data_IF_353535820957
#
_entry.id   IF_353535820957
#
_cell.length_a   1.000
_cell.length_b   1.000
_cell.length_c   1.000
_cell.angle_alpha   90.00
_cell.angle_beta   90.00
_cell.angle_gamma   90.00
#
_symmetry.space_group_name_H-M   'P 1'
#
loop_
_entity.id
_entity.type
_entity.pdbx_description
1 polymer ?
#
# COMPACT_ATOMS: atom_id res chain seq x y z
N UNK A 1 14.65 -5.60 7.05
CA UNK A 1 13.73 -5.76 6.02
C UNK A 1 13.46 -7.26 6.27
N UNK A 2 11.92 -7.56 6.26
CA UNK A 2 11.20 -8.64 6.26
C UNK A 2 11.74 -9.48 5.12
N UNK A 3 11.91 -10.65 5.75
CA UNK A 3 12.41 -11.68 4.44
C UNK A 3 11.31 -12.40 4.32
N UNK A 4 10.90 -13.13 2.74
CA UNK A 4 9.75 -13.31 2.68
C UNK A 4 9.57 -14.69 3.28
N UNK A 5 10.12 -15.28 3.45
CA UNK A 5 10.02 -16.74 4.31
C UNK A 5 9.04 -16.10 5.37
N UNK A 6 9.90 -15.25 6.02
CA UNK A 6 8.96 -15.17 7.45
C UNK A 6 7.83 -14.43 7.17
N UNK A 7 7.68 -13.83 6.75
CA UNK A 7 6.42 -13.05 5.89
C UNK A 7 5.26 -14.19 5.82
N UNK A 8 5.34 -15.03 4.97
CA UNK A 8 5.03 -16.18 5.07
C UNK A 8 4.51 -17.01 5.89
N UNK A 9 5.48 -17.17 6.69
CA UNK A 9 5.05 -17.87 8.30
C UNK A 9 4.18 -17.05 8.79
N UNK A 10 4.79 -15.51 9.05
CA UNK A 10 3.72 -14.68 9.86
C UNK A 10 2.43 -14.89 9.61
N UNK A 11 1.76 -14.59 8.15
CA UNK A 11 0.95 -14.67 7.67
C UNK A 11 -0.37 -15.62 7.94
N UNK A 12 0.65 -17.20 7.84
CA UNK A 12 0.14 -17.92 7.97
C UNK A 12 0.14 -18.22 9.87
N UNK A 13 0.12 -17.92 10.03
CA UNK A 13 0.39 -17.79 12.05
C UNK A 13 -0.85 -17.11 12.23
N UNK A 14 -0.85 -15.42 11.77
CA UNK A 14 -1.93 -14.85 11.99
C UNK A 14 -3.20 -15.27 11.61
N UNK A 15 -3.56 -15.71 9.95
CA UNK A 15 -4.52 -16.35 9.68
C UNK A 15 -4.93 -17.54 10.67
N UNK A 16 -3.97 -18.26 10.91
CA UNK A 16 -4.32 -19.57 12.08
C UNK A 16 -4.97 -19.05 13.47
N UNK A 17 -4.56 -18.19 14.08
CA UNK A 17 -4.89 -16.84 15.15
C UNK A 17 -5.98 -17.29 14.95
N UNK A 18 -6.39 -16.40 14.60
CA UNK A 18 -7.80 -15.91 14.17
C UNK A 18 -8.79 -16.85 13.64
N UNK A 19 -8.98 -17.89 13.02
CA UNK A 19 -9.43 -18.77 12.77
C UNK A 19 -9.99 -18.78 11.58
N UNK A 20 -8.96 -17.94 10.47
CA UNK A 20 -9.28 -17.82 8.60
C UNK A 20 -8.39 -18.71 8.36
N UNK A 21 -8.11 -19.45 8.98
CA UNK A 21 -6.81 -20.64 7.44
C UNK A 21 -7.58 -21.62 6.96
N UNK A 22 -8.58 -21.75 7.66
CA UNK A 22 -9.46 -22.42 6.42
C UNK A 22 -10.36 -22.22 5.06
N UNK A 23 -10.57 -20.93 5.56
CA UNK A 23 -11.38 -19.99 4.56
C UNK A 23 -10.80 -18.78 3.94
N UNK A 24 -9.61 -18.82 4.36
CA UNK A 24 -8.59 -17.63 3.60
C UNK A 24 -7.90 -17.90 3.19
N UNK A 25 -7.07 -17.10 2.38
CA UNK A 25 -5.39 -17.21 1.58
C UNK A 25 -4.69 -16.49 2.07
N UNK A 26 -3.34 -16.13 2.03
CA UNK A 26 -1.89 -15.59 2.11
C UNK A 26 -1.74 -15.55 0.59
N UNK A 27 -1.22 -14.13 -0.06
CA UNK A 27 -0.31 -14.41 -0.87
C UNK A 27 0.20 -12.91 -1.48
N UNK A 28 1.51 -12.78 -2.01
CA UNK A 28 2.25 -12.10 -2.65
C UNK A 28 1.40 -10.98 -3.83
N UNK A 29 1.62 -9.46 -3.88
CA UNK A 29 1.11 -8.91 -5.11
C UNK A 29 2.18 -8.03 -5.36
N UNK A 30 1.80 -7.37 -6.36
CA UNK A 30 2.74 -6.15 -7.35
C UNK A 30 2.27 -5.20 -7.22
N UNK A 31 1.86 -4.27 -5.80
CA UNK A 31 1.53 -3.05 -5.48
C UNK A 31 2.46 -2.29 -5.81
N UNK A 32 2.61 -1.12 -6.10
CA UNK A 32 3.83 0.08 -5.75
C UNK A 32 3.28 1.02 -4.88
N UNK A 33 2.13 0.92 -4.80
CA UNK A 33 1.27 1.85 -3.48
C UNK A 33 0.55 1.70 -2.18
N UNK A 34 0.52 0.43 -2.32
CA UNK A 34 -0.52 -0.26 -1.12
C UNK A 34 0.22 -1.49 -0.50
N UNK A 35 0.80 -1.04 0.76
CA UNK A 35 1.34 -2.54 1.16
C UNK A 35 0.75 -3.96 1.56
N UNK A 36 -0.34 -3.38 2.30
CA UNK A 36 -1.62 -4.54 2.26
C UNK A 36 -2.88 -4.28 1.08
N UNK A 37 -3.41 -5.78 1.35
CA UNK A 37 -5.17 -5.96 0.73
C UNK A 37 -5.63 -6.75 1.24
N UNK A 38 -6.88 -6.43 1.74
CA UNK A 38 -7.90 -8.12 2.38
C UNK A 38 -8.94 -7.66 1.05
N UNK A 39 -9.02 -8.76 0.09
CA UNK A 39 -10.06 -8.91 -0.89
C UNK A 39 -11.16 -9.80 -0.10
N UNK A 40 -12.45 -9.62 -0.46
CA UNK A 40 -13.34 -10.28 0.50
C UNK A 40 -13.81 -11.27 -1.04
N UNK A 41 -14.03 -10.69 -2.18
CA UNK A 41 -14.28 -11.81 -3.29
C UNK A 41 -13.71 -13.02 -3.45
N UNK A 42 -11.97 -13.23 -3.30
CA UNK A 42 -11.17 -14.54 -3.03
C UNK A 42 -10.87 -14.45 -1.69
N UNK A 43 -11.31 -14.09 -1.15
CA UNK A 43 -10.57 -14.80 0.64
C UNK A 43 -9.44 -14.34 0.50
N UNK A 44 -9.16 -13.57 0.50
CA UNK A 44 -7.68 -13.39 0.31
C UNK A 44 -6.46 -12.40 0.64
N UNK A 45 -6.00 -12.47 1.76
CA UNK A 45 -4.76 -10.84 2.27
C UNK A 45 -3.94 -11.00 1.33
N UNK A 46 -3.44 -10.02 0.60
CA UNK A 46 -1.90 -10.08 0.02
C UNK A 46 -1.06 -8.46 0.78
N UNK A 47 0.12 -8.72 0.75
CA UNK A 47 1.18 -7.63 0.65
C UNK A 47 1.75 -7.38 -0.32
N UNK A 48 2.55 -6.13 -0.78
CA UNK A 48 3.26 -5.86 -1.73
C UNK A 48 4.70 -6.23 -1.69
N UNK A 49 5.03 -7.05 -2.94
CA UNK A 49 6.34 -7.56 -2.44
C UNK A 49 7.46 -6.91 -2.62
N UNK A 50 7.10 -5.41 -3.51
CA UNK A 50 8.03 -4.32 -3.55
C UNK A 50 8.27 -3.69 -2.49
N UNK A 51 7.17 -3.45 -1.31
CA UNK A 51 7.11 -2.64 -0.14
C UNK A 51 7.49 -3.27 0.94
N UNK A 52 7.52 -4.21 0.59
CA UNK A 52 7.85 -5.17 2.13
C UNK A 52 8.88 -5.32 2.18
N UNK A 53 9.99 -5.16 0.74
CA UNK A 53 11.20 -5.36 1.04
C UNK A 53 12.00 -4.26 1.79
N UNK A 54 11.48 -3.06 1.80
CA UNK A 54 11.78 -1.58 2.62
C UNK A 54 11.00 -1.83 4.08
N UNK A 55 10.25 -2.20 4.29
CA UNK A 55 9.17 -2.73 5.74
C UNK A 55 9.85 -3.46 6.79
N UNK A 56 10.21 -2.82 7.72
CA UNK A 56 10.73 -3.79 9.05
C UNK A 56 9.23 -4.86 9.42
N UNK A 57 9.47 -5.79 9.68
CA UNK A 57 9.08 -7.09 10.60
C UNK A 57 7.38 -6.58 11.19
N UNK A 58 7.86 -5.75 12.34
CA UNK A 58 6.71 -4.85 12.41
C UNK A 58 5.98 -4.35 11.98
N UNK A 59 6.26 -3.53 11.02
CA UNK A 59 5.62 -2.85 10.17
C UNK A 59 4.66 -3.85 9.52
N UNK A 60 5.51 -5.03 8.92
CA UNK A 60 4.38 -5.92 7.79
C UNK A 60 3.78 -6.59 9.14
N UNK A 61 3.60 -6.82 9.79
CA UNK A 61 2.99 -7.46 11.05
C UNK A 61 1.94 -6.55 10.98
N UNK A 62 1.76 -5.36 11.73
CA UNK A 62 0.98 -4.50 11.74
C UNK A 62 0.12 -4.08 10.43
N UNK A 63 0.25 -4.43 8.88
CA UNK A 63 -0.27 -4.42 7.84
C UNK A 63 -0.93 -5.74 7.79
N UNK A 64 -0.40 -6.93 7.97
CA UNK A 64 -1.14 -8.07 8.07
C UNK A 64 -2.29 -8.03 9.26
N UNK A 65 -1.98 -7.87 10.29
CA UNK A 65 -3.32 -7.25 11.54
C UNK A 65 -4.43 -6.77 10.75
N UNK A 66 -3.70 -5.33 10.02
CA UNK A 66 -4.91 -4.77 9.69
C UNK A 66 -5.86 -5.07 8.35
N UNK A 67 -5.27 -6.31 7.92
CA UNK A 67 -6.19 -6.81 6.39
C UNK A 67 -6.95 -8.15 7.22
N UNK A 68 -6.56 -8.24 8.39
CA UNK A 68 -7.17 -9.38 8.94
C UNK A 68 -8.32 -8.68 9.30
N UNK A 69 -8.18 -7.51 9.68
CA UNK A 69 -9.32 -7.00 11.22
C UNK A 69 -10.15 -6.59 9.84
N UNK A 70 -10.18 -6.26 8.76
CA UNK A 70 -10.99 -6.04 7.75
C UNK A 70 -11.56 -7.50 7.39
N UNK A 71 -10.93 -8.66 6.96
CA UNK A 71 -11.37 -9.74 7.27
C UNK A 71 -12.50 -10.09 7.71
N UNK A 72 -12.33 -9.64 8.96
CA UNK A 72 -13.04 -10.57 10.50
C UNK A 72 -14.01 -9.43 10.84
N UNK A 73 -13.76 -7.81 10.32
CA UNK A 73 -14.66 -6.94 10.62
C UNK A 73 -16.06 -7.16 9.17
N UNK A 74 -15.62 -7.70 7.90
CA UNK A 74 -16.66 -7.54 6.95
C UNK A 74 -16.51 -6.53 6.34
N UNK A 75 -17.01 -6.86 4.69
CA UNK A 75 -16.90 -5.55 3.59
C UNK A 75 -17.38 -4.64 3.77
N UNK A 76 -18.74 -4.13 4.79
CA UNK A 76 -19.57 -3.44 4.72
C UNK A 76 -18.50 -2.47 6.20
N UNK A 77 -17.63 -2.81 6.88
CA UNK A 77 -17.34 -2.05 8.02
C UNK A 77 -16.27 -0.57 7.77
N UNK A 78 -15.60 -1.22 6.64
CA UNK A 78 -14.48 -0.15 6.41
C UNK A 78 -13.60 0.13 7.00
N UNK A 79 -12.74 1.41 7.57
CA UNK A 79 -12.76 1.64 8.91
C UNK A 79 -13.16 2.32 9.69
N UNK A 80 -14.58 1.42 9.84
CA UNK A 80 -15.71 2.37 10.94
C UNK A 80 -15.54 1.55 12.55
N UNK A 81 -16.69 1.53 13.39
CA UNK A 81 -16.53 1.50 14.51
C UNK A 81 -16.15 -0.20 15.01
N UNK A 82 -16.81 -0.84 13.83
CA UNK A 82 -16.55 -2.66 13.95
C UNK A 82 -15.51 -3.23 13.71
N UNK A 83 -14.65 -2.43 12.47
CA UNK A 83 -13.44 -2.56 12.22
C UNK A 83 -12.26 -1.90 13.66
N UNK A 84 -12.77 -0.92 13.83
CA UNK A 84 -11.59 -0.47 14.79
C UNK A 84 -11.37 -1.23 16.16
N UNK A 85 -12.92 -1.18 16.44
CA UNK A 85 -13.17 -2.45 17.30
C UNK A 85 -11.68 -3.96 17.50
N UNK A 86 -12.17 -4.42 16.01
CA UNK A 86 -11.59 -5.71 15.92
C UNK A 86 -9.90 -5.51 15.95
N UNK A 87 -9.68 -4.33 15.30
CA UNK A 87 -8.09 -3.75 14.99
C UNK A 87 -7.41 -4.04 16.15
N UNK A 88 -7.84 -3.16 17.15
CA UNK A 88 -7.48 -2.85 18.65
C UNK A 88 -7.82 -3.88 19.13
N UNK A 89 -8.41 -5.34 19.45
CA UNK A 89 -8.75 -6.55 19.85
C UNK A 89 -7.76 -7.47 19.29
N UNK A 90 -6.78 -7.58 17.90
CA UNK A 90 -5.75 -7.95 17.54
C UNK A 90 -5.02 -7.69 17.76
N UNK A 91 -4.65 -6.08 18.51
CA UNK A 91 -3.26 -5.63 18.65
C UNK A 91 -2.51 -5.26 17.72
N UNK A 92 -3.44 -4.23 16.67
CA UNK A 92 -3.23 -3.46 15.82
C UNK A 92 -3.25 -1.88 16.12
N UNK A 93 -2.15 -1.64 16.28
CA UNK A 93 -1.73 -0.46 17.14
C UNK A 93 -1.73 0.95 16.05
N UNK A 94 -1.84 0.81 14.69
CA UNK A 94 -1.89 1.88 13.85
C UNK A 94 -2.75 2.92 13.64
N UNK A 95 -2.89 3.67 12.93
CA UNK A 95 -4.06 4.64 12.51
C UNK A 95 -5.17 3.96 11.58
N UNK A 96 -6.16 4.68 11.18
CA UNK A 96 -7.11 4.09 10.32
C UNK A 96 -6.57 4.17 9.25
N UNK A 97 -5.86 4.79 8.72
CA UNK A 97 -4.70 5.03 7.68
C UNK A 97 -3.03 4.57 7.75
N UNK A 98 -2.99 3.26 7.35
CA UNK A 98 -1.61 3.41 7.08
C UNK A 98 -0.79 3.57 5.77
N UNK A 99 -0.33 4.96 5.98
CA UNK A 99 0.68 5.67 4.77
C UNK A 99 1.58 4.88 4.65
N UNK A 100 2.21 4.40 3.37
CA UNK A 100 3.11 3.77 2.91
C UNK A 100 4.41 4.50 1.92
N UNK A 101 5.67 4.90 1.97
CA UNK A 101 6.14 5.61 0.74
C UNK A 101 6.02 4.53 -0.26
N UNK A 102 5.55 5.20 -1.57
CA UNK A 102 5.31 4.47 -2.58
C UNK A 102 7.06 4.05 -3.46
N UNK A 103 6.98 2.58 -4.02
CA UNK A 103 8.03 2.02 -4.59
C UNK A 103 8.48 3.25 -6.15
N UNK A 104 9.02 4.41 -5.35
CA UNK A 104 9.72 5.34 -6.53
C UNK A 104 10.28 5.08 -7.44
N UNK A 105 11.52 4.23 -7.41
CA UNK A 105 12.44 3.06 -8.16
C UNK A 105 11.61 2.94 -8.67
N UNK A 106 10.45 1.98 -8.74
CA UNK A 106 9.27 1.07 -9.38
C UNK A 106 8.54 2.02 -10.59
N UNK A 107 8.67 3.50 -10.48
CA UNK A 107 7.93 4.56 -11.18
C UNK A 107 8.30 4.44 -12.56
N UNK A 108 7.30 4.34 -13.59
CA UNK A 108 7.93 3.68 -15.25
C UNK A 108 8.04 5.54 -15.45
N UNK A 109 7.62 6.55 -15.07
CA UNK A 109 7.54 7.78 -15.61
C UNK A 109 8.57 9.04 -15.48
N UNK A 110 9.07 9.75 -15.37
CA UNK A 110 9.71 11.09 -15.15
C UNK A 110 8.97 11.92 -15.54
N UNK A 111 8.80 12.44 -15.38
CA UNK A 111 8.25 14.27 -14.98
C UNK A 111 9.05 15.51 -14.72
N UNK A 112 9.73 16.48 -16.17
CA UNK A 112 10.29 17.13 -14.94
C UNK A 112 9.65 18.48 -15.62
N UNK A 113 9.91 19.96 -14.77
CA UNK A 113 9.33 21.17 -15.05
C UNK A 113 10.65 21.98 -15.79
N UNK A 114 10.40 22.92 -16.07
CA UNK A 114 11.50 23.71 -17.15
C UNK A 114 12.51 24.50 -16.36
N UNK A 115 12.28 24.20 -14.79
CA UNK A 115 13.01 24.96 -13.39
C UNK A 115 13.70 23.33 -12.83
N UNK A 116 13.66 22.57 -13.44
CA UNK A 116 14.43 20.99 -13.32
C UNK A 116 13.63 20.44 -12.23
N UNK A 117 12.51 20.79 -11.60
CA UNK A 117 12.11 19.97 -11.04
C UNK A 117 12.00 18.75 -11.55
N UNK A 118 12.03 17.33 -10.80
CA UNK A 118 11.83 16.12 -11.21
C UNK A 118 10.80 15.52 -10.30
N UNK A 119 9.71 14.78 -11.21
CA UNK A 119 8.74 14.02 -10.23
C UNK A 119 8.79 12.80 -10.85
N UNK A 120 8.24 11.53 -9.90
CA UNK A 120 7.94 10.29 -10.54
C UNK A 120 6.53 9.82 -10.88
N UNK A 121 6.04 9.06 -11.57
CA UNK A 121 4.77 8.61 -12.03
C UNK A 121 4.96 7.11 -11.67
N UNK A 122 4.09 6.23 -11.37
CA UNK A 122 3.94 4.99 -12.00
C UNK A 122 2.81 4.72 -13.48
N UNK A 123 1.86 5.91 -13.67
CA UNK A 123 1.37 5.92 -14.66
C UNK A 123 2.07 6.98 -15.36
N UNK A 124 1.86 7.65 -16.96
CA UNK A 124 1.86 9.05 -17.54
C UNK A 124 0.22 9.37 -17.09
N UNK A 125 0.59 11.05 -16.63
CA UNK A 125 -1.00 11.80 -16.84
C UNK A 125 -1.70 11.45 -17.88
N UNK A 126 -3.17 11.46 -18.03
CA UNK A 126 -3.71 12.26 -19.00
C UNK A 126 -4.36 13.40 -19.43
N UNK A 127 -3.79 14.27 -18.31
CA UNK A 127 -3.92 15.34 -19.02
C UNK A 127 -3.15 16.10 -18.31
N UNK A 128 -2.37 17.51 -18.86
CA UNK A 128 -1.37 18.11 -18.18
C UNK A 128 -1.13 18.36 -17.09
N UNK A 129 0.02 18.22 -16.73
CA UNK A 129 -0.05 18.83 -15.20
C UNK A 129 1.51 19.81 -14.83
N UNK A 130 1.32 20.73 -14.38
CA UNK A 130 1.82 22.07 -14.20
C UNK A 130 2.58 21.73 -12.23
N UNK A 131 4.12 22.18 -12.41
CA UNK A 131 5.08 21.66 -11.29
C UNK A 131 4.47 22.59 -10.11
N UNK A 132 3.75 22.02 -8.73
CA UNK A 132 3.24 22.48 -7.61
C UNK A 132 4.39 22.92 -6.65
N UNK A 133 5.72 22.85 -7.17
CA UNK A 133 6.49 23.24 -6.48
C UNK A 133 7.18 25.11 -6.61
N UNK A 134 7.06 25.00 -8.64
CA UNK A 134 7.02 26.61 -9.28
C UNK A 134 5.93 27.45 -8.73
N UNK A 135 4.95 26.55 -9.14
CA UNK A 135 3.23 27.80 -8.06
C UNK A 135 2.19 26.36 -7.67
N UNK A 136 1.74 26.70 -6.76
CA UNK A 136 1.01 25.72 -5.84
C UNK A 136 -0.27 26.03 -7.02
N UNK A 137 -0.74 26.33 -8.06
CA UNK A 137 -1.98 26.34 -8.90
C UNK A 137 -1.35 25.77 -10.35
N UNK A 138 -2.37 25.35 -10.91
CA UNK A 138 -2.09 24.91 -12.04
C UNK A 138 -1.43 26.30 -13.25
N UNK A 139 -0.24 26.39 -13.60
CA UNK A 139 0.45 27.02 -14.32
C UNK A 139 0.79 26.80 -15.98
N UNK A 140 0.32 26.91 -17.06
CA UNK A 140 1.19 26.47 -17.96
C UNK A 140 2.62 26.63 -18.19
N UNK A 141 2.95 27.43 -17.91
CA UNK A 141 4.65 27.95 -17.62
C UNK A 141 5.71 27.38 -17.05
N UNK A 142 4.55 26.07 -16.06
CA UNK A 142 5.56 25.16 -15.36
C UNK A 142 4.95 23.59 -15.84
N UNK A 143 4.70 23.78 -17.32
CA UNK A 143 4.31 22.20 -17.59
C UNK A 143 5.35 21.16 -17.10
N UNK A 144 4.86 20.08 -16.87
CA UNK A 144 5.67 19.16 -16.73
C UNK A 144 6.04 17.98 -18.66
N UNK A 145 6.63 17.86 -18.81
CA UNK A 145 7.42 16.83 -19.70
C UNK A 145 7.20 15.51 -19.34
N UNK A 146 7.22 14.64 -19.79
CA UNK A 146 6.93 13.58 -19.89
C UNK A 146 7.74 12.86 -20.70
N UNK A 147 8.77 11.51 -19.60
CA UNK A 147 9.17 10.68 -20.28
C UNK A 147 9.18 8.96 -19.82
N UNK A 148 8.99 8.04 -20.47
CA UNK A 148 9.27 6.57 -20.11
C UNK A 148 10.57 7.00 -18.99
N UNK A 149 11.13 6.01 -18.60
CA UNK A 149 11.96 5.38 -17.90
C UNK A 149 12.79 4.66 -19.31
N UNK A 150 13.90 4.58 -19.30
CA UNK A 150 14.93 3.95 -20.33
C UNK A 150 14.46 2.19 -19.22
#
# INVERSE_FOLDING_TARGET
>A
MAEREWIEYEAARLLAQHNLSETWSFRFDRATTRLGQCDHRTRSISVSKYLTEKASDYEVSQVLLHEIAHALAGPRAAHGRRWQAVAVTIGYEGGRTHTVEPAHDRANWIGRCPQGHEIVRFRKPGKPVSCAKCDRRFNSSYLISWSAKP
#
